data_IF_949910867415
#
_entry.id   IF_949910867415
#
_cell.length_a   1.000
_cell.length_b   1.000
_cell.length_c   1.000
_cell.angle_alpha   90.00
_cell.angle_beta   90.00
_cell.angle_gamma   90.00
#
_symmetry.space_group_name_H-M   'P 1'
#
loop_
_entity.id
_entity.type
_entity.pdbx_description
1 polymer ?
#
# COMPACT_ATOMS: atom_id res chain seq x y z
N UNK A 1 26.37 22.92 -31.41
CA UNK A 1 26.06 23.87 -30.41
C UNK A 1 27.42 24.07 -29.71
N UNK A 2 27.20 25.72 -29.42
CA UNK A 2 28.64 26.38 -27.76
C UNK A 2 28.71 25.59 -26.89
N UNK A 3 29.86 25.57 -26.19
CA UNK A 3 30.07 24.79 -24.88
C UNK A 3 28.75 24.94 -23.91
N UNK A 4 28.90 26.28 -23.81
CA UNK A 4 27.61 27.20 -23.12
C UNK A 4 26.01 26.63 -23.00
N UNK A 5 25.61 26.37 -24.54
CA UNK A 5 24.53 26.03 -24.52
C UNK A 5 24.37 24.38 -24.31
N UNK A 6 25.41 23.66 -24.30
CA UNK A 6 25.47 22.74 -23.95
C UNK A 6 25.24 22.57 -22.10
N UNK A 7 26.01 23.22 -21.96
CA UNK A 7 25.77 23.15 -20.13
C UNK A 7 23.80 23.81 -19.86
N UNK A 8 23.64 24.69 -20.06
CA UNK A 8 22.36 25.18 -20.00
C UNK A 8 21.39 23.98 -20.33
N UNK A 9 21.39 23.45 -21.23
CA UNK A 9 20.39 22.24 -21.33
C UNK A 9 20.73 21.32 -20.62
N UNK A 10 21.87 20.64 -20.24
CA UNK A 10 22.02 20.15 -19.20
C UNK A 10 21.53 20.36 -18.07
N UNK A 11 21.28 21.38 -17.65
CA UNK A 11 21.14 21.93 -16.00
C UNK A 11 19.81 21.96 -16.50
N UNK A 12 19.03 22.57 -17.55
CA UNK A 12 17.72 22.32 -17.83
C UNK A 12 17.00 20.98 -17.81
N UNK A 13 17.65 19.88 -18.39
CA UNK A 13 17.05 18.21 -17.99
C UNK A 13 17.21 18.21 -16.51
N UNK A 14 18.81 18.41 -15.86
CA UNK A 14 18.91 17.49 -14.59
C UNK A 14 18.07 18.41 -13.79
N UNK A 15 17.64 19.69 -13.92
CA UNK A 15 16.47 20.28 -12.74
C UNK A 15 14.69 19.37 -13.40
N UNK A 16 14.70 19.21 -14.84
CA UNK A 16 13.22 18.50 -15.00
C UNK A 16 13.33 17.16 -14.30
N UNK A 17 14.13 16.62 -14.38
CA UNK A 17 14.71 15.17 -13.72
C UNK A 17 14.10 15.55 -12.14
N UNK A 18 14.67 16.36 -11.94
CA UNK A 18 14.95 16.20 -9.97
C UNK A 18 13.19 17.08 -9.74
N UNK A 19 12.68 17.49 -10.54
CA UNK A 19 11.47 17.64 -10.32
C UNK A 19 10.73 16.41 -10.52
N UNK A 20 10.98 15.50 -11.54
CA UNK A 20 9.86 14.28 -11.71
C UNK A 20 10.27 13.46 -10.96
N UNK A 21 11.53 13.45 -10.10
CA UNK A 21 12.18 12.74 -9.24
C UNK A 21 11.25 12.95 -7.82
N UNK A 22 11.20 14.04 -7.36
CA UNK A 22 10.25 14.41 -6.23
C UNK A 22 8.98 14.24 -6.12
N UNK A 23 8.38 14.57 -7.73
CA UNK A 23 6.85 14.26 -7.57
C UNK A 23 6.93 12.62 -7.48
N UNK A 24 7.72 11.89 -8.36
CA UNK A 24 7.51 9.78 -7.64
C UNK A 24 7.39 10.20 -6.27
N UNK A 25 8.23 10.63 -5.55
CA UNK A 25 8.60 10.55 -4.31
C UNK A 25 6.94 11.03 -3.42
N UNK A 26 6.97 12.10 -3.81
CA UNK A 26 5.86 12.99 -2.92
C UNK A 26 4.22 12.72 -3.51
N UNK A 27 4.44 11.57 -4.43
CA UNK A 27 2.65 11.37 -5.16
C UNK A 27 2.02 10.32 -3.70
N UNK A 28 1.14 10.81 -3.67
CA UNK A 28 -0.15 10.40 -2.53
C UNK A 28 -1.02 8.86 -3.86
N UNK A 29 -0.87 8.18 -3.06
CA UNK A 29 -1.84 6.94 -3.49
C UNK A 29 -3.15 6.41 -2.51
N UNK A 30 -4.03 6.11 -2.63
CA UNK A 30 -4.96 6.08 -1.91
C UNK A 30 -5.13 4.18 -1.88
N UNK A 31 -4.83 4.03 -0.15
CA UNK A 31 -4.53 2.43 -0.20
C UNK A 31 -6.21 2.28 0.67
N UNK A 32 -6.94 1.82 0.37
CA UNK A 32 -8.21 0.48 0.67
C UNK A 32 -7.47 -0.94 1.53
N UNK A 33 -7.74 -1.07 2.66
CA UNK A 33 -7.41 -2.34 3.55
C UNK A 33 -8.80 -2.88 3.71
N UNK A 34 -9.05 -3.91 3.21
CA UNK A 34 -10.08 -4.70 3.67
C UNK A 34 -9.76 -6.11 4.20
N UNK A 35 -11.02 -6.14 5.54
CA UNK A 35 -10.81 -7.61 6.30
C UNK A 35 -12.25 -8.39 6.00
N UNK A 36 -12.82 -8.15 4.97
CA UNK A 36 -14.09 -8.53 4.47
C UNK A 36 -13.49 -10.14 3.95
N UNK A 37 -14.72 -11.13 3.86
CA UNK A 37 -14.65 -12.12 3.04
C UNK A 37 -13.94 -12.34 1.52
N UNK A 38 -13.05 -12.72 1.00
CA UNK A 38 -12.84 -13.08 0.20
C UNK A 38 -12.41 -14.42 -0.62
N UNK A 39 -12.73 -14.29 -2.11
CA UNK A 39 -12.06 -15.82 -3.10
C UNK A 39 -11.09 -15.59 -3.82
N UNK A 40 -9.86 -15.83 -2.91
CA UNK A 40 -8.62 -15.72 -4.28
C UNK A 40 -8.12 -17.39 -4.03
N UNK A 41 -7.70 -17.60 -5.26
CA UNK A 41 -7.00 -18.61 -5.60
C UNK A 41 -8.01 -20.00 -5.55
N UNK A 42 -9.44 -19.73 -6.02
CA UNK A 42 -10.44 -20.69 -5.76
C UNK A 42 -10.41 -21.49 -4.29
N UNK A 43 -10.02 -20.38 -3.12
CA UNK A 43 -10.18 -20.59 -1.77
C UNK A 43 -11.03 -19.34 -0.82
N UNK A 44 -12.30 -19.81 0.09
CA UNK A 44 -12.83 -18.58 0.79
C UNK A 44 -12.02 -18.56 1.93
N UNK A 45 -12.03 -17.13 1.94
CA UNK A 45 -11.09 -16.84 3.70
C UNK A 45 -12.24 -16.07 4.18
N UNK A 46 -12.37 -16.35 4.98
CA UNK A 46 -13.56 -15.41 6.06
C UNK A 46 -12.76 -14.14 6.82
N UNK A 47 -13.49 -13.23 7.67
CA UNK A 47 -12.73 -12.11 7.76
C UNK A 47 -11.83 -12.36 9.01
N UNK A 48 -10.65 -11.82 9.47
CA UNK A 48 -10.04 -11.87 10.73
C UNK A 48 -10.73 -11.42 12.08
N UNK A 49 -10.78 -11.83 13.19
CA UNK A 49 -11.99 -11.45 13.95
C UNK A 49 -10.96 -10.09 14.81
N UNK A 50 -9.74 -10.17 14.83
CA UNK A 50 -9.15 -8.46 15.39
C UNK A 50 -7.66 -8.84 14.64
N UNK A 51 -7.58 -7.40 14.20
CA UNK A 51 -6.42 -7.64 14.10
C UNK A 51 -5.88 -5.89 14.17
N UNK A 52 -3.95 -5.67 14.07
CA UNK A 52 -3.65 -4.09 13.56
C UNK A 52 -2.73 -4.00 12.27
N UNK A 53 -2.90 -2.93 11.46
CA UNK A 53 -2.30 -2.79 10.50
C UNK A 53 -1.26 -1.50 10.47
N UNK A 54 0.13 -1.33 10.31
CA UNK A 54 0.36 -0.33 10.67
C UNK A 54 1.45 -0.37 8.55
N UNK A 55 0.91 0.75 8.53
CA UNK A 55 0.93 1.43 7.19
C UNK A 55 2.60 2.15 7.15
N UNK A 56 3.69 1.88 6.36
CA UNK A 56 4.78 2.62 6.00
C UNK A 56 5.21 3.52 7.62
N UNK A 57 5.32 2.45 9.01
CA UNK A 57 5.90 2.14 9.60
C UNK A 57 5.01 3.68 10.80
N UNK A 58 3.48 3.90 10.20
CA UNK A 58 2.49 4.61 11.25
C UNK A 58 1.97 3.87 12.22
N UNK A 59 1.30 5.14 13.12
CA UNK A 59 0.41 4.39 13.81
C UNK A 59 -0.63 3.09 13.41
N UNK A 60 -0.45 2.15 14.77
CA UNK A 60 -1.68 0.75 13.77
C UNK A 60 -3.17 1.38 13.74
N UNK A 61 -3.59 0.76 12.46
CA UNK A 61 -4.55 0.83 12.71
C UNK A 61 -5.57 -0.38 13.20
N UNK A 62 -6.94 -0.17 14.41
CA UNK A 62 -7.46 -1.76 14.83
C UNK A 62 -8.72 -2.06 13.38
N UNK A 63 -8.71 -3.08 12.76
CA UNK A 63 -9.73 -3.91 12.28
C UNK A 63 -10.40 -5.23 12.83
N UNK A 64 -11.72 -5.06 12.85
CA UNK A 64 -12.38 -6.04 13.54
C UNK A 64 -12.84 -6.93 12.02
N UNK A 65 -13.73 -7.96 12.15
CA UNK A 65 -14.29 -8.97 11.05
C UNK A 65 -15.03 -8.04 10.18
N UNK A 66 -15.28 -7.96 9.23
CA UNK A 66 -15.91 -7.10 7.78
C UNK A 66 -15.78 -5.83 7.87
N UNK A 67 -14.84 -5.41 8.44
CA UNK A 67 -14.16 -4.08 8.54
C UNK A 67 -13.29 -3.98 7.40
N UNK A 68 -13.39 -2.40 6.82
CA UNK A 68 -12.83 -1.99 5.42
C UNK A 68 -12.39 -0.33 5.86
N UNK A 69 -11.04 0.03 5.67
CA UNK A 69 -10.54 0.90 5.91
C UNK A 69 -9.64 1.57 4.65
N UNK A 70 -9.67 2.96 5.24
CA UNK A 70 -8.81 3.29 3.60
C UNK A 70 -7.79 4.71 4.40
N UNK A 71 -6.27 4.68 3.95
CA UNK A 71 -5.63 5.70 4.44
C UNK A 71 -4.54 5.91 3.35
N UNK A 72 -4.20 6.83 3.13
CA UNK A 72 -2.93 7.68 2.51
C UNK A 72 -1.71 6.91 2.42
N UNK A 73 -0.54 6.72 1.23
CA UNK A 73 0.58 6.53 1.78
C UNK A 73 1.10 7.11 0.33
N UNK A 74 2.51 7.85 0.58
CA UNK A 74 3.23 8.50 -0.14
C UNK A 74 4.23 7.54 -1.07
N UNK A 75 4.58 7.89 -2.01
CA UNK A 75 5.80 7.20 -3.25
C UNK A 75 5.57 6.03 -3.20
N UNK A 76 6.31 5.43 -4.40
CA UNK A 76 6.30 4.34 -4.92
C UNK A 76 6.01 2.74 -4.47
N UNK A 77 6.41 2.78 -3.08
CA UNK A 77 6.24 1.62 -2.27
C UNK A 77 6.04 2.10 -0.88
N UNK A 78 5.43 1.50 -0.41
CA UNK A 78 4.74 1.24 1.14
C UNK A 78 5.34 -0.13 2.23
N UNK A 79 5.67 -0.23 3.19
CA UNK A 79 5.50 -1.54 4.40
C UNK A 79 4.45 -1.36 4.85
N UNK A 80 3.83 -2.62 4.78
CA UNK A 80 3.19 -3.23 5.62
C UNK A 80 3.29 -3.80 6.67
N UNK A 81 2.87 -3.60 8.10
CA UNK A 81 2.63 -4.83 8.93
C UNK A 81 1.47 -5.23 9.35
N UNK A 82 0.87 -6.58 9.71
CA UNK A 82 -0.45 -6.72 10.20
C UNK A 82 0.12 -7.92 11.48
N UNK A 83 -0.55 -7.21 12.50
CA UNK A 83 -0.46 -8.26 13.70
C UNK A 83 -1.99 -8.84 13.84
N UNK A 84 -1.95 -10.24 13.82
CA UNK A 84 -3.05 -10.92 13.96
C UNK A 84 -3.30 -10.96 15.84
N UNK A 85 -4.26 -10.72 16.19
CA UNK A 85 -4.42 -10.73 17.66
C UNK A 85 -5.68 -11.47 18.45
N UNK A 86 -5.19 -12.37 19.43
CA UNK A 86 -6.18 -12.99 20.13
C UNK A 86 -7.05 -12.28 20.97
N UNK A 87 -8.26 -12.77 21.77
CA UNK A 87 -9.37 -11.92 22.53
C UNK A 87 -8.82 -11.37 23.28
N UNK A 88 -7.89 -11.77 23.98
CA UNK A 88 -6.92 -10.78 25.00
C UNK A 88 -5.88 -9.62 24.36
N UNK A 89 -6.11 -9.44 23.14
CA UNK A 89 -5.20 -8.33 22.43
C UNK A 89 -3.60 -8.44 22.16
N UNK A 90 -3.16 -9.80 22.50
CA UNK A 90 -1.77 -9.99 22.64
C UNK A 90 -1.91 -10.56 20.95
N UNK A 91 -0.59 -10.45 20.21
CA UNK A 91 0.05 -10.90 18.79
C UNK A 91 -0.17 -12.34 18.65
N UNK A 92 -0.73 -12.84 17.61
CA UNK A 92 -0.88 -14.27 17.54
C UNK A 92 0.35 -14.43 16.41
N UNK A 93 0.36 -13.62 15.42
CA UNK A 93 1.05 -13.57 14.29
C UNK A 93 0.94 -12.00 13.86
N UNK A 94 2.64 -12.04 13.26
CA UNK A 94 2.90 -10.88 12.26
C UNK A 94 3.50 -11.29 11.38
N UNK A 95 2.79 -10.50 10.10
CA UNK A 95 3.17 -10.48 9.05
C UNK A 95 3.76 -9.16 8.08
N UNK A 96 4.86 -9.25 7.63
CA UNK A 96 5.26 -8.11 6.88
C UNK A 96 5.10 -8.02 5.26
N UNK A 97 4.52 -6.85 4.59
CA UNK A 97 4.91 -7.25 3.58
C UNK A 97 5.28 -5.80 2.52
N UNK A 98 5.19 -5.94 1.40
CA UNK A 98 5.64 -4.48 0.84
C UNK A 98 4.93 -4.43 -0.39
N UNK A 99 4.16 -3.09 -0.35
CA UNK A 99 3.47 -2.92 -1.91
C UNK A 99 4.23 -1.78 -2.77
N UNK A 100 3.83 -2.28 -3.74
CA UNK A 100 4.39 -0.98 -4.99
C UNK A 100 3.22 -0.44 -5.34
N UNK A 101 3.38 1.12 -6.06
CA UNK A 101 1.76 1.35 -6.37
C UNK A 101 2.63 1.89 -7.76
N UNK A 102 1.22 1.95 -8.70
CA UNK A 102 1.36 2.11 -10.07
C UNK A 102 1.22 3.43 -10.10
N UNK A 103 1.18 3.81 -11.33
CA UNK A 103 0.86 5.33 -11.98
C UNK A 103 -0.65 5.82 -11.10
N UNK A 104 -1.64 4.53 -10.80
CA UNK A 104 -2.93 4.46 -10.61
C UNK A 104 -2.91 5.16 -9.04
N UNK A 105 -4.09 6.09 -8.65
CA UNK A 105 -3.90 7.10 -7.55
C UNK A 105 -4.75 6.05 -6.72
N UNK A 106 -5.25 4.77 -6.76
CA UNK A 106 -5.69 3.54 -5.61
C UNK A 106 -5.01 2.18 -5.95
N UNK A 107 -5.42 1.67 -4.45
CA UNK A 107 -4.84 0.72 -4.53
C UNK A 107 -5.81 -0.38 -3.12
N UNK A 108 -5.64 -1.72 -3.53
CA UNK A 108 -7.03 -1.95 -2.90
C UNK A 108 -6.07 -3.45 -2.26
N UNK A 109 -6.01 -4.26 -1.00
CA UNK A 109 -5.49 -5.14 -0.42
C UNK A 109 -6.50 -6.08 1.02
N UNK A 110 -6.63 -7.03 0.46
CA UNK A 110 -7.03 -8.27 1.50
C UNK A 110 -6.24 -8.36 2.05
N UNK A 111 -6.71 -8.60 3.93
CA UNK A 111 -5.90 -8.83 4.97
C UNK A 111 -6.23 -10.84 5.17
N UNK A 112 -7.38 -10.99 4.97
CA UNK A 112 -7.53 -12.33 5.02
C UNK A 112 -6.04 -13.04 4.20
N UNK A 113 -6.60 -12.74 2.79
CA UNK A 113 -5.43 -13.49 1.48
C UNK A 113 -3.76 -12.98 1.95
N UNK A 114 -3.65 -11.79 2.58
CA UNK A 114 -2.20 -11.42 2.89
C UNK A 114 -1.82 -12.43 3.64
N UNK A 115 -2.48 -12.72 5.29
CA UNK A 115 -1.98 -13.53 6.14
C UNK A 115 -1.69 -14.61 5.47
N UNK A 116 -2.84 -15.72 5.19
CA UNK A 116 -2.73 -17.12 3.99
C UNK A 116 -1.11 -16.56 3.39
N UNK A 117 -0.83 -15.68 2.73
CA UNK A 117 0.06 -15.41 2.19
C UNK A 117 -0.22 -15.92 0.51
N UNK A 118 -1.71 -15.83 -0.08
CA UNK A 118 -1.99 -15.58 -1.25
C UNK A 118 -1.95 -14.14 -1.49
N UNK A 119 -2.26 -14.18 -3.39
CA UNK A 119 -2.24 -13.22 -4.01
C UNK A 119 -3.45 -11.96 -3.15
N UNK A 120 -2.86 -10.76 -2.29
CA UNK A 120 -3.99 -9.93 -2.01
C UNK A 120 -4.30 -8.92 -2.55
N UNK A 121 -3.80 -8.44 -3.19
CA UNK A 121 -4.06 -7.32 -4.45
C UNK A 121 -5.70 -7.38 -4.84
N UNK A 122 -6.58 -6.69 -4.86
CA UNK A 122 -7.95 -6.49 -5.44
C UNK A 122 -8.49 -5.15 -5.99
N UNK A 123 -9.18 -5.37 -6.74
CA UNK A 123 -9.47 -3.97 -7.82
C UNK A 123 -10.10 -2.83 -6.82
N UNK A 124 -9.85 -2.05 -6.98
CA UNK A 124 -10.15 -0.61 -5.74
C UNK A 124 -11.42 -0.52 -5.87
N UNK A 125 -12.70 0.02 -5.06
CA UNK A 125 -13.99 0.50 -5.36
C UNK A 125 -14.17 1.70 -6.51
N UNK A 126 -14.67 1.40 -7.47
CA UNK A 126 -14.91 2.47 -8.60
C UNK A 126 -13.68 2.46 -9.47
N UNK A 127 -13.51 1.34 -9.77
CA UNK A 127 -12.41 1.44 -10.63
C UNK A 127 -13.08 0.64 -12.02
N UNK A 128 -14.46 1.15 -12.67
CA UNK A 128 -15.08 0.57 -13.88
C UNK A 128 -14.78 2.28 -14.91
#
# INVERSE_FOLDING_TARGET
>A
MTRRNAVRLALLAALVALGALLFLLGKEHQLFIDNQNVTVSGRDLAPIESLRVSVAGGEPMEFMADDRDVTVVRGPRASIRVEVLDQDGKVLKTVDASLSFSFEDRAMISLPALVEGLPYRLEPPGAQ
#
